data_IF_018656451352
#
_entry.id   IF_018656451352
#
_cell.length_a   1.000
_cell.length_b   1.000
_cell.length_c   1.000
_cell.angle_alpha   90.00
_cell.angle_beta   90.00
_cell.angle_gamma   90.00
#
_symmetry.space_group_name_H-M   'P 1'
#
loop_
_entity.id
_entity.type
_entity.pdbx_description
1 polymer ?
#
# COMPACT_ATOMS: atom_id res chain seq x y z
N UNK A 1 14.63 -6.42 -54.75
CA UNK A 1 15.81 -5.64 -54.33
C UNK A 1 14.73 -5.31 -52.89
N UNK A 2 14.19 -4.15 -53.31
CA UNK A 2 13.31 -3.48 -52.08
C UNK A 2 12.85 -4.01 -50.57
N UNK A 3 12.17 -5.51 -51.05
CA UNK A 3 11.49 -5.88 -49.83
C UNK A 3 12.26 -7.12 -49.48
N UNK A 4 13.78 -6.89 -50.13
CA UNK A 4 14.72 -8.36 -49.07
C UNK A 4 15.47 -6.83 -48.44
N UNK A 5 15.31 -5.61 -48.40
CA UNK A 5 16.06 -5.06 -47.47
C UNK A 5 15.34 -5.00 -46.45
N UNK A 6 13.73 -4.67 -45.99
CA UNK A 6 13.25 -4.44 -45.30
C UNK A 6 13.16 -5.73 -44.53
N UNK A 7 13.15 -6.90 -44.94
CA UNK A 7 13.37 -8.32 -44.24
C UNK A 7 14.59 -8.27 -43.39
N UNK A 8 15.53 -7.71 -43.94
CA UNK A 8 17.28 -7.55 -43.09
C UNK A 8 16.88 -6.68 -41.55
N UNK A 9 16.21 -5.19 -42.21
CA UNK A 9 16.33 -4.93 -41.21
C UNK A 9 15.16 -5.23 -40.10
N UNK A 10 14.50 -5.83 -40.55
CA UNK A 10 13.24 -6.05 -39.35
C UNK A 10 14.21 -7.23 -38.56
N UNK A 11 14.92 -8.21 -38.79
CA UNK A 11 15.71 -9.51 -38.17
C UNK A 11 16.87 -8.54 -37.34
N UNK A 12 17.49 -7.86 -37.45
CA UNK A 12 18.29 -6.92 -37.12
C UNK A 12 17.54 -6.29 -35.94
N UNK A 13 17.05 -5.78 -36.18
CA UNK A 13 15.38 -4.91 -35.00
C UNK A 13 15.38 -5.88 -33.92
N UNK A 14 14.75 -6.89 -34.48
CA UNK A 14 14.45 -8.26 -33.31
C UNK A 14 15.55 -8.36 -32.22
N UNK A 15 16.89 -8.54 -33.16
CA UNK A 15 18.12 -9.58 -32.60
C UNK A 15 19.07 -8.44 -31.30
N UNK A 16 18.57 -7.15 -31.61
CA UNK A 16 18.67 -5.98 -30.80
C UNK A 16 18.11 -6.26 -29.19
N UNK A 17 16.92 -6.19 -29.31
CA UNK A 17 15.68 -6.32 -28.45
C UNK A 17 16.21 -7.44 -27.27
N UNK A 18 16.30 -8.91 -28.13
CA UNK A 18 16.57 -9.85 -27.06
C UNK A 18 18.11 -10.00 -26.80
N UNK A 19 18.89 -8.85 -27.00
CA UNK A 19 20.53 -9.16 -26.20
C UNK A 19 19.90 -8.47 -24.47
N UNK A 20 19.01 -7.46 -24.97
CA UNK A 20 19.06 -6.08 -23.49
C UNK A 20 18.08 -6.81 -23.02
N UNK A 21 17.34 -7.86 -22.90
CA UNK A 21 16.54 -7.82 -21.87
C UNK A 21 16.62 -9.47 -21.04
N UNK A 22 17.98 -9.97 -20.48
CA UNK A 22 18.36 -10.72 -19.72
C UNK A 22 18.34 -10.30 -18.75
N UNK A 23 17.81 -10.21 -17.70
CA UNK A 23 18.07 -9.73 -16.08
C UNK A 23 19.21 -10.28 -15.60
N UNK A 24 20.08 -10.07 -15.10
CA UNK A 24 21.50 -10.73 -14.65
C UNK A 24 20.91 -11.14 -13.09
N UNK A 25 20.73 -12.44 -12.59
CA UNK A 25 20.81 -12.91 -11.61
C UNK A 25 22.23 -12.72 -10.41
N UNK A 26 21.80 -11.64 -9.47
CA UNK A 26 23.22 -11.75 -8.63
C UNK A 26 22.93 -12.56 -7.98
N UNK A 27 23.92 -13.55 -7.88
CA UNK A 27 24.15 -14.91 -7.07
C UNK A 27 24.93 -14.62 -6.29
N UNK A 28 24.41 -13.90 -4.57
CA UNK A 28 25.44 -13.31 -3.42
C UNK A 28 25.27 -14.63 -2.67
N UNK A 29 26.02 -15.53 -2.65
CA UNK A 29 26.27 -16.49 -1.83
C UNK A 29 27.48 -16.02 -0.79
N UNK A 30 27.06 -15.64 0.36
CA UNK A 30 27.77 -14.86 1.23
C UNK A 30 27.42 -16.06 3.11
N UNK A 31 27.99 -16.61 3.09
CA UNK A 31 28.19 -17.27 4.35
C UNK A 31 27.91 -17.20 5.76
N UNK A 32 26.88 -18.10 6.65
CA UNK A 32 26.15 -18.69 7.88
C UNK A 32 27.29 -18.24 8.43
N UNK A 33 27.47 -17.63 9.57
CA UNK A 33 28.60 -17.65 10.74
C UNK A 33 27.63 -17.60 11.74
N UNK A 34 27.46 -19.69 12.58
CA UNK A 34 27.53 -19.33 13.76
C UNK A 34 28.29 -19.04 14.74
N UNK A 35 28.07 -18.47 15.96
CA UNK A 35 29.18 -18.58 17.25
C UNK A 35 28.72 -18.72 18.12
N UNK A 36 29.25 -20.05 18.81
CA UNK A 36 28.56 -20.96 19.94
C UNK A 36 29.39 -20.19 21.36
N UNK A 37 28.80 -19.46 22.09
CA UNK A 37 29.20 -19.98 23.73
C UNK A 37 28.13 -19.09 24.39
N UNK A 38 27.93 -19.67 25.56
CA UNK A 38 28.70 -20.39 26.81
C UNK A 38 27.96 -21.06 27.62
N UNK A 39 27.92 -22.42 27.38
CA UNK A 39 28.43 -24.03 28.40
C UNK A 39 27.53 -23.50 30.08
N UNK A 40 26.87 -24.36 30.45
CA UNK A 40 27.45 -24.97 31.74
C UNK A 40 25.43 -25.23 32.49
N UNK A 41 25.24 -26.65 32.68
CA UNK A 41 25.28 -27.51 33.56
C UNK A 41 24.46 -28.59 33.13
N UNK A 42 24.84 -29.67 33.88
CA UNK A 42 24.27 -31.16 34.08
C UNK A 42 23.51 -31.08 35.97
N UNK A 43 23.19 -31.86 35.88
CA UNK A 43 22.39 -33.31 36.35
C UNK A 43 20.79 -33.64 36.96
N UNK A 44 20.23 -34.75 36.98
CA UNK A 44 20.11 -35.81 36.74
C UNK A 44 19.42 -36.41 35.80
N UNK A 45 18.53 -37.25 36.90
CA UNK A 45 17.44 -38.42 36.22
C UNK A 45 16.56 -38.79 37.40
N UNK A 46 15.32 -39.52 36.89
CA UNK A 46 14.55 -40.80 37.63
C UNK A 46 13.55 -40.07 38.39
N UNK A 47 11.76 -40.42 38.34
CA UNK A 47 11.46 -41.21 38.62
C UNK A 47 10.74 -41.81 40.06
N UNK A 48 9.70 -41.77 40.30
CA UNK A 48 8.48 -42.16 40.20
C UNK A 48 7.02 -42.09 40.57
N UNK A 49 5.92 -42.33 40.15
CA UNK A 49 4.84 -42.67 40.46
C UNK A 49 4.83 -42.27 41.93
N UNK A 50 2.94 -41.94 42.77
CA UNK A 50 1.91 -42.38 42.81
C UNK A 50 1.06 -41.81 42.94
N UNK A 51 -0.17 -42.16 42.37
CA UNK A 51 -2.02 -41.50 43.50
C UNK A 51 -1.91 -40.05 43.41
N UNK A 52 -3.10 -39.32 43.72
CA UNK A 52 -4.54 -40.67 43.96
C UNK A 52 -5.59 -39.35 43.25
N UNK A 53 -6.25 -39.95 42.92
CA UNK A 53 -8.08 -39.27 42.30
C UNK A 53 -9.00 -39.14 43.24
N UNK A 54 -9.50 -37.93 44.05
CA UNK A 54 -10.83 -37.27 44.21
C UNK A 54 -11.37 -36.85 43.79
N UNK A 55 -12.93 -36.64 43.79
CA UNK A 55 -13.62 -36.06 43.12
C UNK A 55 -14.70 -35.60 44.20
N UNK A 56 -15.78 -34.33 42.86
CA UNK A 56 -16.64 -33.34 43.44
C UNK A 56 -17.29 -32.80 41.97
N UNK A 57 -18.86 -32.81 41.95
CA UNK A 57 -19.30 -32.31 41.06
C UNK A 57 -19.89 -30.78 41.54
N UNK A 58 -19.98 -29.99 40.22
CA UNK A 58 -20.85 -28.68 40.26
C UNK A 58 -21.13 -28.67 38.75
N UNK A 59 -22.15 -28.68 38.48
CA UNK A 59 -22.92 -28.21 37.50
C UNK A 59 -23.43 -26.41 37.53
N UNK A 60 -23.08 -25.99 36.42
CA UNK A 60 -23.26 -24.28 36.36
C UNK A 60 -24.04 -24.03 34.81
N UNK A 61 -25.19 -23.24 34.64
CA UNK A 61 -25.66 -23.07 33.80
C UNK A 61 -24.98 -22.77 32.25
N UNK A 62 -24.73 -22.78 31.19
CA UNK A 62 -24.85 -22.45 30.03
C UNK A 62 -25.71 -21.04 29.74
N UNK A 63 -25.30 -20.11 30.42
CA UNK A 63 -26.14 -18.81 29.58
C UNK A 63 -25.31 -18.56 28.18
N UNK A 64 -26.46 -18.38 26.86
CA UNK A 64 -25.88 -17.98 25.71
C UNK A 64 -25.67 -16.73 25.50
N UNK A 65 -24.68 -16.64 25.65
CA UNK A 65 -24.44 -15.59 25.43
C UNK A 65 -23.98 -15.47 23.77
N UNK A 66 -24.90 -14.42 23.34
CA UNK A 66 -25.05 -14.02 21.81
C UNK A 66 -23.78 -13.31 21.64
N UNK A 67 -22.91 -13.38 20.78
CA UNK A 67 -21.50 -11.94 20.39
C UNK A 67 -22.15 -11.22 20.48
N UNK A 68 -21.84 -9.63 20.59
CA UNK A 68 -22.36 -8.66 20.53
C UNK A 68 -21.91 -8.29 19.28
N UNK A 69 -22.51 -8.06 18.25
CA UNK A 69 -21.88 -7.61 16.95
C UNK A 69 -20.95 -6.06 17.47
N UNK A 70 -19.74 -6.17 16.55
CA UNK A 70 -18.72 -5.27 17.47
C UNK A 70 -18.94 -3.82 16.79
N UNK A 71 -19.33 -3.01 17.67
CA UNK A 71 -18.99 -1.94 16.89
C UNK A 71 -17.66 -1.23 16.33
N UNK A 72 -17.23 -1.76 15.05
CA UNK A 72 -15.62 -1.55 14.60
C UNK A 72 -15.69 -0.02 14.84
N UNK A 73 -15.27 0.66 15.70
CA UNK A 73 -14.05 2.27 15.62
C UNK A 73 -13.76 2.07 14.65
N UNK A 74 -14.08 3.03 13.56
CA UNK A 74 -13.55 3.03 11.85
C UNK A 74 -12.48 4.66 12.38
N UNK A 75 -11.19 3.43 12.30
CA UNK A 75 -10.09 4.80 12.64
C UNK A 75 -9.67 5.76 11.78
N UNK A 76 -9.87 5.78 10.57
CA UNK A 76 -9.58 5.89 9.29
C UNK A 76 -10.64 5.50 8.30
N UNK A 77 -10.79 6.71 7.16
CA UNK A 77 -11.71 6.48 6.30
C UNK A 77 -11.41 5.13 5.11
N UNK A 78 -10.35 4.73 4.96
CA UNK A 78 -10.56 3.21 4.32
C UNK A 78 -10.37 2.20 5.10
N UNK A 79 -10.13 2.30 6.27
CA UNK A 79 -9.32 1.03 7.46
C UNK A 79 -7.98 1.00 7.10
N UNK A 80 -7.11 1.70 6.54
CA UNK A 80 -5.44 1.57 5.86
C UNK A 80 -4.62 1.64 6.76
N UNK A 81 -3.23 1.43 7.01
CA UNK A 81 -2.46 1.08 7.81
C UNK A 81 -1.22 1.73 7.16
N UNK A 82 -0.35 2.90 7.58
CA UNK A 82 0.63 3.40 7.13
C UNK A 82 1.74 2.63 6.88
N UNK A 83 2.62 1.98 5.83
CA UNK A 83 4.00 1.78 6.08
C UNK A 83 5.15 2.17 5.38
N UNK A 84 6.36 2.49 6.08
CA UNK A 84 7.18 3.64 5.67
C UNK A 84 7.19 4.56 5.99
N UNK A 85 6.03 4.96 7.38
CA UNK A 85 5.69 6.54 7.54
C UNK A 85 6.49 7.72 6.97
N UNK A 86 6.59 8.52 6.92
CA UNK A 86 7.36 9.78 6.07
C UNK A 86 7.31 10.79 6.63
N UNK A 87 6.69 10.94 8.22
CA UNK A 87 6.18 12.13 9.51
C UNK A 87 5.13 12.62 9.20
N UNK A 88 3.82 11.86 8.00
CA UNK A 88 2.75 11.94 8.11
C UNK A 88 1.52 11.50 9.02
N UNK A 89 0.47 11.99 9.61
CA UNK A 89 -0.53 10.99 10.04
C UNK A 89 -1.30 10.04 8.81
N UNK A 90 -2.13 9.29 9.72
CA UNK A 90 -3.06 8.79 9.01
C UNK A 90 -4.17 9.54 8.48
N UNK A 91 -5.09 9.00 7.08
CA UNK A 91 -5.85 9.73 6.43
C UNK A 91 -7.42 10.14 7.39
N UNK A 92 -7.42 11.40 7.70
CA UNK A 92 -8.55 11.41 8.58
C UNK A 92 -9.78 11.93 7.31
N UNK A 93 -11.04 11.60 8.13
CA UNK A 93 -12.52 11.72 7.45
C UNK A 93 -13.20 13.35 7.44
N UNK A 94 -13.27 13.94 6.58
CA UNK A 94 -14.26 15.31 6.37
C UNK A 94 -15.94 14.94 7.33
N UNK A 95 -15.98 16.03 8.17
CA UNK A 95 -16.88 15.15 9.13
C UNK A 95 -18.23 14.89 8.40
N UNK A 96 -18.78 15.44 7.35
CA UNK A 96 -19.36 14.99 6.39
C UNK A 96 -19.76 13.62 5.98
N UNK A 97 -18.54 12.93 5.98
CA UNK A 97 -18.49 11.36 5.56
C UNK A 97 -18.70 10.27 6.95
N UNK A 98 -18.33 10.75 8.34
CA UNK A 98 -18.51 9.95 8.80
C UNK A 98 -19.82 8.89 9.33
N UNK A 99 -20.63 9.39 8.51
CA UNK A 99 -22.09 8.21 8.68
C UNK A 99 -22.03 7.91 7.44
N UNK A 100 -21.57 7.79 6.40
CA UNK A 100 -21.56 6.83 5.62
C UNK A 100 -20.40 5.33 5.38
N UNK A 101 -21.16 4.17 4.70
CA UNK A 101 -19.83 2.80 4.89
C UNK A 101 -19.16 2.79 3.69
N UNK A 102 -18.68 3.94 3.45
CA UNK A 102 -17.24 4.60 2.46
C UNK A 102 -16.68 2.89 1.86
N UNK A 103 -15.96 2.31 3.31
CA UNK A 103 -15.02 1.19 3.19
C UNK A 103 -15.74 0.09 2.33
N UNK A 104 -17.48 -0.07 2.90
CA UNK A 104 -17.89 -1.08 1.76
C UNK A 104 -18.30 -1.39 0.77
N UNK A 105 -18.68 0.38 0.79
CA UNK A 105 -19.31 0.54 -0.64
C UNK A 105 -17.91 0.61 -1.84
N UNK A 106 -16.31 1.15 -1.51
CA UNK A 106 -15.43 1.09 -1.88
C UNK A 106 -14.51 -0.67 -2.21
N UNK A 107 -15.26 -1.07 -1.23
CA UNK A 107 -14.82 -2.81 -1.44
C UNK A 107 -16.06 -3.25 -2.22
N UNK A 108 -17.07 -2.95 -2.31
CA UNK A 108 -18.34 -3.84 -3.42
C UNK A 108 -17.99 -3.11 -4.78
N UNK A 109 -17.51 -2.19 -4.97
CA UNK A 109 -17.14 -1.51 -6.08
C UNK A 109 -15.66 -2.19 -6.47
N UNK A 110 -14.54 -2.15 -6.10
CA UNK A 110 -13.63 -2.64 -6.24
C UNK A 110 -13.54 -4.00 -6.92
N UNK A 111 -14.12 -4.85 -6.31
CA UNK A 111 -14.68 -6.44 -6.23
C UNK A 111 -15.46 -6.64 -7.67
N UNK A 112 -16.46 -5.90 -8.23
CA UNK A 112 -17.17 -5.98 -9.31
C UNK A 112 -16.63 -5.04 -10.56
N UNK A 113 -15.72 -4.80 -10.19
CA UNK A 113 -15.10 -3.84 -11.39
C UNK A 113 -13.29 -4.13 -11.92
N UNK A 114 -12.72 -4.17 -10.88
CA UNK A 114 -11.08 -4.55 -10.79
C UNK A 114 -10.94 -5.54 -11.60
N UNK A 115 -10.14 -5.93 -13.00
CA UNK A 115 -9.57 -7.15 -13.42
C UNK A 115 -8.65 -7.51 -12.29
N UNK A 116 -7.87 -9.12 -12.73
CA UNK A 116 -7.37 -9.53 -11.76
C UNK A 116 -5.86 -9.28 -12.28
N UNK A 117 -5.67 -8.42 -13.24
CA UNK A 117 -4.22 -7.40 -13.39
C UNK A 117 -4.31 -6.09 -12.96
N UNK A 118 -5.64 -5.94 -12.29
CA UNK A 118 -5.65 -4.10 -11.67
C UNK A 118 -5.57 -4.56 -10.72
N UNK A 119 -5.76 -6.21 -9.97
CA UNK A 119 -5.63 -6.20 -8.41
C UNK A 119 -4.61 -6.76 -8.64
N UNK A 120 -3.77 -7.47 -8.94
CA UNK A 120 -2.23 -8.08 -8.99
C UNK A 120 -1.29 -6.77 -9.04
N UNK A 121 -1.34 -5.98 -10.01
CA UNK A 121 -0.14 -4.38 -9.95
C UNK A 121 -0.29 -4.14 -8.55
N UNK A 122 -1.58 -4.27 -7.90
CA UNK A 122 -1.00 -3.97 -6.12
C UNK A 122 -0.41 -4.48 -4.95
N UNK A 123 -0.51 -6.17 -5.72
CA UNK A 123 -0.24 -6.75 -4.39
C UNK A 123 0.83 -7.07 -3.83
N UNK A 124 1.98 -6.20 -4.39
CA UNK A 124 3.32 -5.94 -3.67
C UNK A 124 3.65 -4.63 -3.40
N UNK A 125 4.41 -4.60 -2.16
CA UNK A 125 5.07 -3.20 -2.06
C UNK A 125 5.84 -2.98 -2.83
N UNK A 126 5.53 -1.19 -3.02
CA UNK A 126 6.80 -0.78 -3.44
C UNK A 126 7.68 -0.48 -2.48
N UNK A 127 9.39 -0.36 -2.55
CA UNK A 127 10.09 -0.53 -1.64
C UNK A 127 10.65 0.90 -1.18
N UNK A 128 11.28 1.08 -0.08
CA UNK A 128 11.89 2.74 0.13
C UNK A 128 12.23 3.27 -1.26
N UNK A 129 13.25 2.89 -2.25
CA UNK A 129 13.77 3.18 -2.88
C UNK A 129 13.44 3.15 -4.00
N UNK A 130 12.15 2.60 -3.55
CA UNK A 130 10.99 3.28 -5.67
C UNK A 130 10.26 4.22 -4.83
N UNK A 131 9.92 4.33 -3.32
CA UNK A 131 8.87 5.39 -3.15
C UNK A 131 9.90 6.46 -3.29
N UNK A 132 11.20 6.79 -2.61
CA UNK A 132 12.01 7.64 -2.53
C UNK A 132 12.42 8.04 -4.60
N UNK A 133 12.65 7.47 -5.13
CA UNK A 133 12.68 7.74 -6.59
C UNK A 133 11.04 8.36 -7.35
N UNK A 134 10.12 7.96 -6.57
CA UNK A 134 9.20 8.51 -7.12
C UNK A 134 8.66 9.95 -6.57
N UNK A 135 9.61 9.95 -5.29
CA UNK A 135 9.00 11.56 -4.78
C UNK A 135 10.20 12.25 -5.61
N UNK A 136 10.93 11.58 -5.94
CA UNK A 136 12.29 12.79 -6.36
C UNK A 136 11.76 13.20 -7.92
N UNK A 137 11.14 12.29 -8.81
CA UNK A 137 10.57 12.30 -9.93
C UNK A 137 9.37 13.29 -9.64
N UNK A 138 8.63 13.18 -9.13
CA UNK A 138 7.52 13.95 -9.01
C UNK A 138 7.60 15.33 -8.71
N UNK A 139 9.29 15.84 -7.60
CA UNK A 139 9.27 17.15 -7.37
C UNK A 139 10.66 17.84 -8.59
N UNK A 140 10.90 16.42 -9.02
CA UNK A 140 11.44 17.15 -10.67
C UNK A 140 9.96 17.62 -12.18
N UNK A 141 8.96 18.00 -11.74
CA UNK A 141 8.36 17.61 -13.03
C UNK A 141 7.88 19.58 -12.77
N UNK A 142 8.04 20.59 -13.67
CA UNK A 142 7.61 21.13 -14.11
C UNK A 142 6.32 21.84 -13.73
N UNK A 143 5.42 21.35 -13.56
CA UNK A 143 3.54 21.44 -13.33
C UNK A 143 3.95 21.44 -12.18
N UNK A 144 4.53 20.49 -11.12
CA UNK A 144 4.31 20.04 -9.50
C UNK A 144 5.07 20.97 -8.50
N UNK A 145 5.76 21.89 -9.33
CA UNK A 145 6.92 22.94 -8.62
C UNK A 145 6.70 23.59 -7.60
N UNK A 146 7.82 23.44 -6.32
CA UNK A 146 7.11 24.22 -5.22
C UNK A 146 5.96 23.53 -4.14
N UNK A 147 5.41 22.23 -4.52
CA UNK A 147 4.62 21.93 -4.09
C UNK A 147 5.28 21.00 -2.43
N UNK A 148 6.37 21.00 -2.99
CA UNK A 148 7.64 19.96 -2.23
C UNK A 148 6.79 18.54 -1.24
N UNK A 149 7.08 17.39 -2.81
CA UNK A 149 5.58 16.50 -2.63
C UNK A 149 6.50 15.17 -2.05
N UNK A 150 5.78 14.38 -0.84
CA UNK A 150 6.30 13.02 -0.14
C UNK A 150 5.28 12.24 -0.87
N UNK A 151 6.29 10.86 -1.06
CA UNK A 151 5.49 9.77 -1.26
C UNK A 151 5.67 8.90 -0.22
N UNK A 152 4.51 7.92 0.81
CA UNK A 152 4.75 6.79 1.32
C UNK A 152 3.55 5.77 0.99
N UNK A 153 3.28 4.46 1.87
CA UNK A 153 2.83 4.09 1.19
C UNK A 153 1.37 3.16 2.54
N UNK A 154 0.46 3.07 2.03
CA UNK A 154 -0.82 2.38 3.05
C UNK A 154 -1.10 1.22 2.26
N UNK A 155 -1.75 0.22 3.20
CA UNK A 155 -2.51 -1.07 3.22
C UNK A 155 -3.13 -1.28 3.69
N UNK A 156 -4.36 -1.32 3.01
CA UNK A 156 -5.84 -1.88 2.96
C UNK A 156 -5.97 -3.50 2.72
N UNK A 157 -7.54 -3.71 3.10
CA UNK A 157 -7.62 -4.72 2.49
C UNK A 157 -8.98 -4.63 1.80
N UNK A 158 -8.75 -5.56 0.43
CA UNK A 158 -9.73 -5.51 -0.54
C UNK A 158 -9.96 -6.33 -1.29
N UNK A 159 -11.50 -7.12 -1.70
CA UNK A 159 -11.50 -8.38 -1.95
C UNK A 159 -10.89 -9.37 -1.38
N UNK A 160 -10.93 -9.31 0.25
CA UNK A 160 -10.11 -10.00 0.88
C UNK A 160 -8.69 -9.90 1.18
N UNK A 161 -8.19 -9.67 0.15
CA UNK A 161 -6.72 -9.62 -0.21
C UNK A 161 -5.79 -8.34 0.47
N UNK A 162 -4.61 -7.99 0.58
CA UNK A 162 -4.20 -6.99 1.22
C UNK A 162 -3.56 -6.60 0.44
N UNK A 163 -3.78 -5.16 -0.22
CA UNK A 163 -3.16 -4.00 -1.38
C UNK A 163 -2.15 -3.55 -0.53
N UNK A 164 -0.88 -2.61 -1.41
CA UNK A 164 -0.33 -1.57 -1.33
C UNK A 164 -0.22 -0.61 -2.28
N UNK A 165 -0.74 0.35 -1.67
CA UNK A 165 -1.24 1.55 -2.00
C UNK A 165 -0.23 2.70 -2.18
N UNK A 166 0.42 3.13 -2.82
CA UNK A 166 1.60 4.28 -2.51
C UNK A 166 0.77 5.70 -2.57
N UNK A 167 0.88 6.10 -1.37
CA UNK A 167 -0.42 7.64 -1.08
C UNK A 167 1.06 8.86 -1.32
N UNK A 168 0.35 9.70 -2.33
CA UNK A 168 1.27 10.85 -2.35
C UNK A 168 0.46 11.94 -1.67
N UNK A 169 1.49 12.69 -0.97
CA UNK A 169 1.43 13.98 0.30
C UNK A 169 1.76 14.89 -0.10
N UNK A 170 0.57 15.68 -0.02
CA UNK A 170 0.92 17.16 -0.58
C UNK A 170 1.36 18.07 0.73
N UNK A 171 2.14 18.66 1.22
CA UNK A 171 2.44 18.80 2.58
C UNK A 171 1.46 20.26 3.01
N UNK A 172 0.39 20.74 1.80
CA UNK A 172 -0.13 21.43 1.85
C UNK A 172 -2.00 21.77 1.20
N UNK A 173 -2.54 22.31 2.00
CA UNK A 173 -4.29 22.19 1.69
C UNK A 173 -4.35 22.20 0.26
N UNK A 174 -5.29 21.73 0.02
CA UNK A 174 -6.27 21.28 -1.36
C UNK A 174 -5.92 23.03 -2.37
N UNK A 175 -6.52 23.58 -1.74
CA UNK A 175 -7.17 25.09 -2.20
C UNK A 175 -5.45 26.10 -2.05
N UNK A 176 -4.50 25.46 -1.59
CA UNK A 176 -3.37 26.09 -1.45
C UNK A 176 -2.44 25.46 -2.61
N UNK A 177 -2.73 24.30 -2.86
CA UNK A 177 -1.98 23.01 -3.78
C UNK A 177 -2.32 24.22 -5.27
N UNK A 178 -3.88 24.69 -5.42
CA UNK A 178 -4.53 24.65 -6.76
C UNK A 178 -3.70 26.41 -6.79
N UNK A 179 -3.13 27.13 -5.89
CA UNK A 179 -2.74 28.04 -6.10
C UNK A 179 -0.64 28.42 -6.65
N UNK A 180 -0.20 27.22 -6.19
CA UNK A 180 1.27 27.00 -6.28
C UNK A 180 1.02 26.57 -7.80
N UNK A 181 0.06 25.62 -8.02
CA UNK A 181 0.49 24.25 -9.28
C UNK A 181 -1.20 23.96 -9.61
N UNK A 182 -1.74 24.79 -10.35
CA UNK A 182 -3.04 24.72 -11.11
C UNK A 182 -2.95 22.49 -11.35
N UNK A 183 -4.20 22.45 -11.43
CA UNK A 183 -4.62 21.27 -12.13
C UNK A 183 -3.74 19.89 -11.36
N UNK A 184 -2.83 20.03 -9.99
CA UNK A 184 -1.83 19.25 -9.08
C UNK A 184 -1.96 17.92 -9.12
N UNK A 185 -3.82 17.55 -8.91
CA UNK A 185 -4.10 16.46 -8.83
C UNK A 185 -4.20 15.32 -10.32
N UNK A 186 -4.64 15.89 -11.18
CA UNK A 186 -4.13 15.57 -12.39
C UNK A 186 -2.55 15.56 -13.08
N UNK A 187 -1.98 16.08 -12.58
CA UNK A 187 -0.97 16.30 -12.99
C UNK A 187 0.58 15.34 -12.08
N UNK A 188 -0.55 15.02 -10.63
CA UNK A 188 0.23 13.73 -9.93
C UNK A 188 -0.16 12.81 -10.29
N UNK A 189 -1.26 12.48 -10.54
CA UNK A 189 -1.82 11.17 -11.13
C UNK A 189 -1.37 10.57 -12.47
N UNK A 190 -1.63 11.71 -13.65
CA UNK A 190 -0.61 11.37 -14.65
C UNK A 190 1.03 11.34 -14.64
N UNK A 191 1.82 11.80 -13.64
CA UNK A 191 3.28 11.28 -13.43
C UNK A 191 2.70 9.78 -12.88
N UNK A 192 2.59 10.00 -11.48
CA UNK A 192 2.94 8.65 -11.10
C UNK A 192 2.60 7.44 -11.84
N UNK A 193 1.45 7.34 -12.53
CA UNK A 193 1.20 6.79 -13.73
C UNK A 193 2.08 5.88 -14.45
N UNK A 194 2.74 6.73 -14.75
CA UNK A 194 4.02 7.30 -16.00
C UNK A 194 5.04 6.59 -15.34
N UNK A 195 5.17 6.29 -13.95
CA UNK A 195 6.67 5.85 -13.30
C UNK A 195 6.27 4.40 -12.27
N UNK A 196 4.98 4.30 -12.08
CA UNK A 196 4.87 3.16 -11.45
C UNK A 196 3.61 2.28 -12.32
N UNK A 197 3.37 2.90 -13.32
CA UNK A 197 2.19 1.67 -13.92
C UNK A 197 0.83 1.96 -13.43
N UNK A 198 -0.47 1.30 -14.24
CA UNK A 198 -1.90 1.32 -13.24
C UNK A 198 -1.92 0.37 -12.12
N UNK A 199 -1.21 1.40 -11.07
CA UNK A 199 -1.94 0.97 -9.67
C UNK A 199 -2.53 1.63 -8.91
N UNK A 200 -3.33 0.89 -8.03
CA UNK A 200 -4.21 2.38 -7.13
C UNK A 200 -3.32 3.12 -6.53
N UNK A 201 -3.63 4.31 -6.52
CA UNK A 201 -2.85 5.52 -5.66
C UNK A 201 -3.48 6.39 -5.09
N UNK A 202 -3.34 6.45 -3.92
CA UNK A 202 -3.64 7.78 -2.43
C UNK A 202 -3.31 8.93 -3.09
N UNK A 203 -3.56 10.17 -2.82
CA UNK A 203 -3.46 11.33 -2.88
C UNK A 203 -4.57 12.49 -2.02
N UNK A 204 -3.54 12.46 -0.59
CA UNK A 204 -3.94 13.18 0.23
C UNK A 204 -3.11 14.62 0.33
N UNK A 205 -4.16 15.21 1.12
CA UNK A 205 -3.78 16.81 1.07
C UNK A 205 -3.52 17.64 2.71
N UNK A 206 -2.36 17.86 3.42
CA UNK A 206 -1.56 17.93 4.51
C UNK A 206 -2.62 19.19 4.66
N UNK A 207 -3.43 19.41 6.10
CA UNK A 207 -3.16 21.12 6.69
C UNK A 207 -2.31 21.42 7.99
N UNK A 208 -1.85 22.23 7.35
CA UNK A 208 -0.57 22.19 8.78
C UNK A 208 -1.21 23.03 10.13
N UNK A 209 -2.43 23.82 10.20
CA UNK A 209 -2.77 24.19 11.18
C UNK A 209 -3.61 23.12 11.84
N UNK A 210 -4.62 22.20 11.44
CA UNK A 210 -5.12 21.32 12.08
C UNK A 210 -4.00 20.01 12.63
N UNK A 211 -3.30 19.60 11.89
CA UNK A 211 -2.49 18.72 11.56
C UNK A 211 -3.19 17.34 10.93
N UNK A 212 -4.43 17.46 10.21
CA UNK A 212 -4.95 16.50 9.46
C UNK A 212 -4.65 16.42 7.80
N UNK A 213 -4.25 14.88 7.70
CA UNK A 213 -4.25 14.61 6.26
C UNK A 213 -5.98 14.35 5.41
N UNK A 214 -6.10 15.27 4.80
CA UNK A 214 -7.37 14.43 4.00
C UNK A 214 -7.40 13.55 2.60
N UNK A 215 -7.53 12.74 2.64
CA UNK A 215 -7.84 12.28 1.11
C UNK A 215 -8.57 12.65 -0.09
N UNK A 216 -8.19 12.91 -1.62
CA UNK A 216 -9.03 13.94 -2.09
C UNK A 216 -9.06 12.70 -2.96
N UNK A 217 -8.09 11.36 -3.36
CA UNK A 217 -8.23 10.81 -4.54
C UNK A 217 -7.80 9.23 -4.22
N UNK A 218 -8.36 8.07 -4.41
CA UNK A 218 -8.27 6.98 -4.42
C UNK A 218 -8.95 6.17 -5.81
N UNK A 219 -7.41 6.05 -6.67
CA UNK A 219 -7.85 5.84 -8.67
C UNK A 219 -7.00 4.98 -9.07
N UNK A 220 -7.31 4.06 -10.12
CA UNK A 220 -5.92 3.83 -10.67
C UNK A 220 -6.52 4.43 -12.20
N UNK A 221 -5.83 4.21 -13.58
CA UNK A 221 -5.82 5.00 -14.77
C UNK A 221 -7.37 4.96 -15.49
N UNK A 222 -8.20 3.78 -14.91
CA UNK A 222 -9.14 3.46 -15.27
C UNK A 222 -10.58 3.47 -14.83
N UNK A 223 -10.11 3.46 -13.34
CA UNK A 223 -11.42 3.38 -12.11
C UNK A 223 -11.01 4.34 -11.06
N UNK A 224 -11.76 5.38 -10.72
CA UNK A 224 -11.82 5.76 -9.08
C UNK A 224 -12.49 5.13 -8.24
N UNK A 225 -12.29 4.87 -7.19
CA UNK A 225 -12.51 3.97 -6.00
C UNK A 225 -13.01 4.81 -5.00
N UNK A 226 -12.76 6.41 -5.07
CA UNK A 226 -13.07 7.39 -4.27
C UNK A 226 -12.09 8.86 -4.77
N UNK A 227 -13.39 9.96 -4.75
CA UNK A 227 -12.73 11.26 -5.14
C UNK A 227 -13.81 11.99 -4.04
N UNK A 228 -12.68 13.10 -3.70
CA UNK A 228 -13.57 14.17 -2.61
C UNK A 228 -13.40 15.30 -3.30
N UNK A 229 -14.06 16.51 -3.24
CA UNK A 229 -14.16 17.99 -3.52
C UNK A 229 -14.67 18.54 -2.43
N UNK A 230 -13.96 19.54 -2.02
CA UNK A 230 -14.42 20.77 -1.03
C UNK A 230 -15.59 21.78 -2.25
N UNK A 231 -16.85 22.25 -1.70
CA UNK A 231 -17.62 22.85 -2.85
C UNK A 231 -16.96 24.78 -2.41
#
# INVERSE_FOLDING_TARGET
MKKLILLLLTVILAGVLYINFIPQSFNSNKMKTLSDNTNGSQVEIVSDNQAESETTIASTEVETTSPSEAETTVDSLFNEAIINNRDYPQADVPEELLNVDIYTAINEYYIANYSEEEKAANQTALTDVELDNLTEALNQKDALNGLDLTVDQVTMNLDDEKVYIPRVIVPVTYENAQRIAEDNDINILSDVMTEIGNRLIMIAYYNPQEKELYVYHLTNWTKPLFTYTQE
#
